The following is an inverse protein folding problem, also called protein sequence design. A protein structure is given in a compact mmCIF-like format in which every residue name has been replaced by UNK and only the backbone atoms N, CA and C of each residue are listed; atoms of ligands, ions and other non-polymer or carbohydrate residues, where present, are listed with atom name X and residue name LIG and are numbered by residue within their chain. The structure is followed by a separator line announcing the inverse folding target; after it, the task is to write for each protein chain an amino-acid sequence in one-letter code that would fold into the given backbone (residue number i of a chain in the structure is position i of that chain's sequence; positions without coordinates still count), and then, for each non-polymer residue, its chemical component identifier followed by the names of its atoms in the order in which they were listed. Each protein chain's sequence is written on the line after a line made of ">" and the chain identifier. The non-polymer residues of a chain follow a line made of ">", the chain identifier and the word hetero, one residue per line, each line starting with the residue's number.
data_IF_163519568962
#
_entry.id   IF_163519568962
#
_cell.length_a   1.000
_cell.length_b   1.000
_cell.length_c   1.000
_cell.angle_alpha   90.00
_cell.angle_beta   90.00
_cell.angle_gamma   90.00
#
_symmetry.space_group_name_H-M   'P 1'
#
loop_
_entity.id
_entity.type
_entity.pdbx_description
1 polymer ?
#
# COMPACT_ATOMS: atom_id res chain seq x y z
N UNK A 1 -13.58 -8.63 26.72
CA UNK A 1 -14.86 -8.16 26.17
C UNK A 1 -15.54 -8.67 26.68
N UNK A 2 -16.42 -7.65 27.05
CA UNK A 2 -17.83 -8.40 27.92
C UNK A 2 -18.92 -8.30 26.07
N UNK A 3 -20.14 -8.80 27.09
CA UNK A 3 -21.45 -9.12 25.39
C UNK A 3 -21.53 -7.79 24.98
N UNK A 4 -21.86 -7.12 25.92
CA UNK A 4 -22.32 -5.51 25.36
C UNK A 4 -21.46 -4.93 24.23
N UNK A 5 -20.03 -5.09 24.61
CA UNK A 5 -18.77 -4.48 23.55
C UNK A 5 -18.90 -5.19 22.63
N UNK A 6 -18.99 -6.56 22.66
CA UNK A 6 -18.75 -7.47 21.27
C UNK A 6 -19.80 -7.53 20.22
N UNK A 7 -21.30 -6.37 20.50
CA UNK A 7 -22.14 -6.00 20.22
C UNK A 7 -21.89 -4.64 19.31
N UNK A 8 -20.99 -4.05 20.26
CA UNK A 8 -21.34 -2.71 19.59
C UNK A 8 -20.32 -2.56 19.20
N UNK A 9 -19.06 -3.53 19.21
CA UNK A 9 -17.90 -3.50 18.35
C UNK A 9 -17.96 -4.28 17.04
N UNK A 10 -19.10 -4.31 16.42
CA UNK A 10 -19.88 -4.71 15.46
C UNK A 10 -19.01 -5.89 15.26
N UNK A 11 -18.68 -7.63 15.83
CA UNK A 11 -17.97 -8.40 15.69
C UNK A 11 -19.01 -9.72 15.75
N UNK A 12 -20.12 -9.10 15.99
CA UNK A 12 -21.07 -10.66 15.55
C UNK A 12 -21.11 -10.63 13.70
N UNK A 13 -21.51 -11.73 13.60
CA UNK A 13 -21.58 -12.36 11.87
C UNK A 13 -20.84 -11.81 11.30
N UNK A 14 -19.15 -10.98 11.93
CA UNK A 14 -18.12 -11.13 11.35
C UNK A 14 -16.89 -11.96 11.15
N UNK A 15 -15.89 -12.08 10.30
CA UNK A 15 -14.75 -12.81 10.23
C UNK A 15 -13.42 -12.25 11.53
N UNK A 16 -13.54 -13.43 11.97
CA UNK A 16 -12.75 -12.94 13.39
C UNK A 16 -11.50 -13.76 13.55
N UNK A 17 -10.53 -13.42 14.31
CA UNK A 17 -10.02 -14.39 14.92
C UNK A 17 -9.59 -13.85 16.41
N UNK A 18 -9.73 -15.03 17.12
CA UNK A 18 -9.29 -15.06 18.82
C UNK A 18 -8.92 -16.15 19.45
N UNK A 19 -8.33 -15.95 20.88
CA UNK A 19 -8.02 -16.95 20.97
C UNK A 19 -8.82 -17.91 22.41
N UNK A 20 -9.18 -19.36 22.39
CA UNK A 20 -9.74 -19.93 23.94
C UNK A 20 -8.59 -21.19 24.48
N UNK A 21 -8.45 -20.67 25.46
CA UNK A 21 -7.52 -21.53 26.28
C UNK A 21 -5.84 -20.98 25.71
N UNK A 22 -5.53 -22.20 24.85
CA UNK A 22 -4.33 -21.84 24.15
C UNK A 22 -4.46 -21.88 22.65
N UNK A 23 -5.56 -22.35 22.41
CA UNK A 23 -5.86 -22.78 20.64
C UNK A 23 -6.23 -21.14 19.84
N UNK A 24 -5.49 -20.91 18.96
CA UNK A 24 -6.08 -19.84 18.09
C UNK A 24 -6.87 -20.53 17.50
N UNK A 25 -8.33 -19.69 17.41
CA UNK A 25 -9.14 -20.03 16.17
C UNK A 25 -9.39 -18.96 14.90
N UNK A 26 -10.07 -19.09 13.90
CA UNK A 26 -10.58 -18.02 13.54
C UNK A 26 -11.60 -19.08 12.32
N UNK A 27 -12.65 -17.66 12.24
CA UNK A 27 -14.53 -18.02 11.46
C UNK A 27 -15.19 -16.98 12.03
N UNK A 28 -16.37 -17.35 12.02
CA UNK A 28 -17.72 -16.38 12.13
C UNK A 28 -18.30 -16.47 13.63
N UNK A 29 -18.75 -15.96 14.32
CA UNK A 29 -19.02 -15.66 15.62
C UNK A 29 -20.82 -15.26 15.48
N UNK A 30 -21.73 -16.07 15.08
CA UNK A 30 -22.61 -16.01 14.81
C UNK A 30 -23.62 -16.31 16.22
N UNK A 31 -24.52 -14.70 16.01
CA UNK A 31 -26.01 -14.94 16.96
C UNK A 31 -27.04 -15.47 16.54
N UNK A 32 -27.47 -16.78 16.94
CA UNK A 32 -28.56 -17.07 16.26
C UNK A 32 -30.22 -16.77 17.04
N UNK A 33 -29.66 -16.01 18.17
CA UNK A 33 -31.18 -15.68 18.99
C UNK A 33 -31.21 -14.26 18.80
N UNK A 34 -32.22 -13.57 18.30
CA UNK A 34 -32.72 -12.09 18.27
C UNK A 34 -32.79 -11.53 19.67
N UNK A 35 -31.81 -10.30 19.96
CA UNK A 35 -31.59 -9.21 20.80
C UNK A 35 -32.82 -8.50 21.16
N UNK A 36 -33.89 -8.85 21.91
CA UNK A 36 -34.19 -7.57 22.93
C UNK A 36 -33.85 -6.80 23.80
N UNK A 37 -34.27 -5.88 23.54
CA UNK A 37 -33.20 -4.94 24.61
C UNK A 37 -33.20 -5.44 25.33
N UNK A 38 -32.14 -5.33 26.48
CA UNK A 38 -31.94 -5.07 28.13
C UNK A 38 -32.06 -6.45 28.61
N UNK A 39 -32.32 -7.54 28.36
CA UNK A 39 -32.87 -8.97 29.16
C UNK A 39 -31.98 -10.58 28.70
N UNK A 40 -30.73 -10.40 27.81
CA UNK A 40 -30.51 -11.52 27.60
C UNK A 40 -28.81 -11.38 28.40
N UNK A 41 -28.29 -12.18 28.92
CA UNK A 41 -27.11 -12.33 30.08
C UNK A 41 -25.87 -13.24 29.04
N UNK A 42 -26.63 -13.42 27.59
CA UNK A 42 -25.43 -15.14 27.06
C UNK A 42 -24.34 -14.45 26.51
N UNK A 43 -23.40 -15.44 27.17
CA UNK A 43 -21.94 -15.17 26.95
C UNK A 43 -21.59 -15.99 25.71
N UNK A 44 -22.47 -17.59 25.41
CA UNK A 44 -22.30 -18.41 24.68
C UNK A 44 -22.81 -17.98 23.27
N UNK A 45 -22.11 -18.56 22.13
CA UNK A 45 -22.39 -17.72 20.86
C UNK A 45 -21.78 -18.84 20.00
N UNK A 46 -22.55 -19.63 18.75
CA UNK A 46 -22.21 -20.05 17.44
C UNK A 46 -21.06 -19.77 16.92
N UNK A 47 -19.33 -20.62 16.55
CA UNK A 47 -18.58 -20.38 15.79
C UNK A 47 -18.76 -21.31 14.57
N UNK A 48 -18.47 -20.80 14.31
CA UNK A 48 -18.20 -21.24 12.15
C UNK A 48 -16.95 -20.93 12.09
N UNK A 49 -16.02 -22.31 11.63
CA UNK A 49 -14.50 -22.45 11.66
C UNK A 49 -14.75 -21.82 10.16
N UNK A 50 -13.19 -21.14 9.90
CA UNK A 50 -13.04 -20.49 8.60
C UNK A 50 -12.97 -21.55 7.22
N UNK A 51 -12.44 -23.02 7.53
CA UNK A 51 -12.53 -24.14 6.99
C UNK A 51 -13.93 -24.39 6.43
N UNK A 52 -14.43 -24.66 7.42
CA UNK A 52 -16.28 -24.81 7.48
C UNK A 52 -17.41 -23.83 6.61
N UNK A 53 -16.88 -22.80 6.31
CA UNK A 53 -17.67 -21.60 5.96
C UNK A 53 -18.28 -21.84 4.48
N UNK A 54 -17.87 -22.38 3.72
CA UNK A 54 -18.29 -22.47 2.24
C UNK A 54 -19.31 -23.86 2.45
N UNK A 55 -18.91 -25.04 3.41
CA UNK A 55 -19.80 -26.13 3.70
C UNK A 55 -21.09 -25.81 4.49
N UNK A 56 -20.81 -24.69 5.27
CA UNK A 56 -22.02 -24.09 6.70
C UNK A 56 -23.01 -23.17 5.75
N UNK A 57 -22.74 -22.44 4.80
CA UNK A 57 -23.24 -21.96 3.78
C UNK A 57 -24.40 -22.74 2.87
N UNK A 58 -23.76 -23.68 2.59
CA UNK A 58 -24.87 -24.40 1.73
C UNK A 58 -25.40 -25.18 2.47
N UNK A 59 -25.12 -25.66 3.45
CA UNK A 59 -26.16 -26.30 4.70
C UNK A 59 -27.39 -25.64 5.16
N UNK A 60 -26.47 -24.60 5.37
CA UNK A 60 -27.53 -22.80 5.71
C UNK A 60 -28.95 -23.06 4.45
N UNK A 61 -28.94 -22.82 3.40
CA UNK A 61 -29.22 -22.43 2.05
C UNK A 61 -30.33 -23.50 1.49
N UNK A 62 -30.10 -24.82 2.35
CA UNK A 62 -30.53 -26.31 2.15
C UNK A 62 -31.16 -26.46 3.40
N UNK A 63 -31.22 -25.82 4.73
CA UNK A 63 -31.57 -26.25 5.79
C UNK A 63 -31.62 -27.24 6.41
N UNK A 64 -30.43 -27.90 6.43
CA UNK A 64 -29.65 -29.10 7.05
C UNK A 64 -29.28 -28.21 8.12
N UNK A 65 -29.94 -28.54 9.21
CA UNK A 65 -29.61 -28.42 10.54
C UNK A 65 -28.84 -29.22 11.15
N UNK A 66 -28.82 -30.76 10.77
CA UNK A 66 -27.80 -31.34 11.61
C UNK A 66 -26.24 -31.43 10.83
N UNK A 67 -26.12 -30.93 9.76
CA UNK A 67 -25.05 -30.09 9.14
C UNK A 67 -24.42 -28.92 9.49
N UNK A 68 -24.66 -27.82 9.78
CA UNK A 68 -24.84 -26.98 10.18
C UNK A 68 -24.34 -27.39 11.61
N UNK A 69 -25.11 -27.67 12.48
CA UNK A 69 -24.23 -28.09 13.73
C UNK A 69 -23.36 -29.69 13.89
N UNK A 70 -22.91 -30.04 13.02
CA UNK A 70 -21.67 -30.92 12.50
C UNK A 70 -20.71 -29.98 11.97
N UNK A 71 -20.87 -28.66 11.41
CA UNK A 71 -19.97 -27.85 10.81
C UNK A 71 -19.21 -26.61 11.65
N UNK A 72 -20.11 -26.67 12.95
CA UNK A 72 -20.13 -25.55 13.76
C UNK A 72 -20.15 -25.77 15.28
N UNK A 73 -19.49 -25.07 16.55
CA UNK A 73 -19.05 -25.37 17.72
C UNK A 73 -19.60 -24.14 18.64
N UNK A 74 -19.95 -24.23 20.23
CA UNK A 74 -20.62 -23.26 20.79
C UNK A 74 -19.09 -22.60 21.54
N UNK A 75 -18.87 -21.02 21.98
CA UNK A 75 -17.47 -20.86 22.26
C UNK A 75 -18.45 -19.25 23.44
N UNK A 76 -17.80 -19.42 24.51
CA UNK A 76 -17.87 -18.39 25.56
C UNK A 76 -17.35 -17.96 25.09
N UNK A 77 -17.99 -16.11 24.89
CA UNK A 77 -17.14 -14.94 24.59
C UNK A 77 -16.51 -14.07 26.24
N UNK A 78 -16.60 -14.57 26.93
CA UNK A 78 -15.64 -14.51 28.04
C UNK A 78 -14.52 -14.85 28.64
N UNK A 79 -14.53 -15.96 28.19
CA UNK A 79 -13.10 -17.14 28.27
C UNK A 79 -12.23 -16.93 26.64
N UNK A 80 -12.79 -16.43 26.04
CA UNK A 80 -12.46 -15.19 24.24
C UNK A 80 -11.16 -14.40 25.25
N UNK A 81 -9.24 -14.71 25.22
CA UNK A 81 -8.84 -13.98 24.75
C UNK A 81 -8.47 -13.50 23.31
N UNK A 82 -8.99 -12.43 23.04
CA UNK A 82 -9.23 -11.61 21.71
C UNK A 82 -7.52 -11.25 21.79
N UNK A 83 -7.29 -12.04 20.65
CA UNK A 83 -6.06 -12.37 20.13
C UNK A 83 -5.37 -10.81 19.42
N UNK A 84 -4.28 -10.57 20.02
CA UNK A 84 -3.78 -9.68 19.71
C UNK A 84 -3.59 -9.39 17.61
N UNK A 85 -4.29 -8.41 17.28
CA UNK A 85 -4.74 -8.31 15.79
C UNK A 85 -3.48 -8.51 14.90
N UNK A 86 -3.99 -9.52 14.17
CA UNK A 86 -3.30 -10.31 13.35
C UNK A 86 -2.05 -9.50 12.86
N UNK A 87 -0.60 -9.89 13.23
CA UNK A 87 0.23 -9.63 13.03
C UNK A 87 0.33 -11.15 11.53
N UNK A 88 -0.27 -10.46 10.47
CA UNK A 88 -0.67 -11.41 9.42
C UNK A 88 -0.26 -10.42 8.02
N UNK A 89 0.28 -10.43 7.48
CA UNK A 89 0.50 -9.81 5.95
C UNK A 89 -0.12 -8.81 5.41
N UNK A 90 -0.29 -7.68 6.29
CA UNK A 90 -0.29 -6.30 6.03
C UNK A 90 0.31 -5.34 6.71
N UNK A 91 1.40 -4.57 6.82
CA UNK A 91 1.65 -3.44 7.52
C UNK A 91 0.41 -2.24 7.45
N UNK A 92 -0.23 -2.61 7.13
CA UNK A 92 -1.58 -1.38 6.36
C UNK A 92 -2.58 -1.34 7.86
N UNK A 93 -2.05 -0.04 8.17
CA UNK A 93 -3.65 0.55 9.83
C UNK A 93 -4.55 0.86 8.13
N UNK A 94 -5.93 0.39 9.25
CA UNK A 94 -7.23 1.59 8.34
C UNK A 94 -7.54 2.28 8.76
N UNK A 95 -7.58 2.71 7.52
CA UNK A 95 -8.19 4.64 7.52
C UNK A 95 -9.21 4.88 9.07
N UNK A 96 -10.02 3.93 9.53
CA UNK A 96 -10.57 4.04 10.60
C UNK A 96 -9.53 4.30 12.26
N UNK A 97 -8.90 3.63 12.21
CA UNK A 97 -7.77 4.00 12.95
C UNK A 97 -6.39 4.85 13.09
N UNK A 98 -6.54 5.00 12.03
CA UNK A 98 -5.80 6.26 11.16
C UNK A 98 -6.59 7.42 12.16
N UNK A 99 -7.75 8.06 11.57
CA UNK A 99 -8.29 8.63 11.64
C UNK A 99 -8.84 9.14 13.45
N UNK A 100 -8.92 8.03 14.31
CA UNK A 100 -9.22 8.09 15.11
C UNK A 100 -7.79 7.77 16.39
N UNK A 101 -6.79 7.77 15.59
CA UNK A 101 -5.56 8.24 16.42
C UNK A 101 -5.11 9.36 15.74
N UNK A 102 -5.21 10.11 14.59
CA UNK A 102 -5.21 11.63 14.49
C UNK A 102 -6.19 12.45 15.62
N UNK A 103 -7.48 11.92 15.84
CA UNK A 103 -8.35 12.69 16.40
C UNK A 103 -7.96 12.85 17.68
N UNK A 104 -6.98 11.97 18.47
CA UNK A 104 -6.26 11.56 19.87
C UNK A 104 -5.51 12.61 20.02
N UNK A 105 -4.64 12.49 19.22
CA UNK A 105 -3.32 13.15 18.77
C UNK A 105 -3.98 15.13 18.99
N UNK A 106 -5.03 15.72 18.16
CA UNK A 106 -5.64 16.85 18.40
C UNK A 106 -6.24 17.18 19.69
N UNK A 107 -6.92 15.85 20.22
CA UNK A 107 -7.85 16.39 21.72
C UNK A 107 -6.71 16.27 22.18
N UNK A 108 -5.89 16.07 22.70
CA UNK A 108 -4.61 16.19 23.56
C UNK A 108 -4.03 17.44 23.71
N UNK A 109 -3.66 17.95 22.46
CA UNK A 109 -3.18 19.79 21.99
C UNK A 109 -4.17 19.83 21.72
N UNK A 110 -5.15 20.37 22.67
CA UNK A 110 -7.13 20.90 22.89
C UNK A 110 -6.70 22.63 22.63
N UNK A 111 -4.88 22.91 22.72
CA UNK A 111 -4.98 24.69 23.11
C UNK A 111 -5.12 25.04 21.39
N UNK A 112 -4.42 24.18 20.76
CA UNK A 112 -4.50 24.02 18.93
C UNK A 112 -5.22 23.81 18.52
N UNK A 113 -5.92 22.69 18.78
CA UNK A 113 -7.14 21.83 17.84
C UNK A 113 -8.63 21.81 18.78
N UNK A 114 -9.66 22.21 18.23
CA UNK A 114 -11.11 22.37 18.83
C UNK A 114 -12.08 21.87 17.39
N UNK A 115 -13.45 21.62 18.08
CA UNK A 115 -14.62 21.10 16.80
C UNK A 115 -13.98 19.82 16.10
N UNK A 116 -13.41 18.92 16.78
CA UNK A 116 -13.20 17.57 16.07
C UNK A 116 -14.56 16.94 15.85
N UNK A 117 -14.97 16.79 14.29
CA UNK A 117 -16.16 16.24 13.93
C UNK A 117 -15.73 15.16 13.12
N UNK A 118 -15.82 13.59 13.04
CA UNK A 118 -15.57 12.88 11.89
C UNK A 118 -16.76 12.63 11.58
N UNK A 119 -16.65 12.46 10.15
CA UNK A 119 -17.54 11.74 8.80
C UNK A 119 -18.60 12.53 9.03
N UNK A 120 -18.47 13.70 9.26
CA UNK A 120 -19.77 14.83 9.15
C UNK A 120 -19.96 15.70 7.76
N UNK A 121 -21.05 15.35 7.32
CA UNK A 121 -21.82 16.43 6.18
C UNK A 121 -21.06 17.59 5.97
N UNK A 122 -20.56 17.27 4.50
CA UNK A 122 -19.90 18.73 4.16
C UNK A 122 -20.90 19.85 3.65
N UNK A 123 -21.41 21.35 4.39
CA UNK A 123 -22.22 22.16 3.93
C UNK A 123 -23.64 21.01 3.87
N UNK A 124 -24.20 21.77 2.64
CA UNK A 124 -25.51 21.12 1.85
C UNK A 124 -25.47 20.33 0.87
N UNK A 125 -23.77 19.43 0.74
CA UNK A 125 -23.48 18.58 -0.43
C UNK A 125 -23.56 17.41 -0.03
N UNK A 126 -23.61 16.23 -0.91
CA UNK A 126 -23.53 14.74 -0.31
C UNK A 126 -21.93 14.25 -0.10
N UNK A 127 -21.19 15.20 0.61
CA UNK A 127 -19.78 14.56 0.82
C UNK A 127 -19.85 14.64 2.31
N UNK A 128 -18.59 13.44 2.68
CA UNK A 128 -18.56 13.31 4.02
C UNK A 128 -17.09 13.33 4.00
N UNK A 129 -16.61 14.44 4.67
CA UNK A 129 -14.67 14.18 4.83
C UNK A 129 -14.60 13.24 6.12
N UNK A 130 -13.13 12.87 5.79
CA UNK A 130 -12.78 11.56 7.39
C UNK A 130 -12.88 12.85 8.66
N UNK A 131 -12.35 13.98 8.84
CA UNK A 131 -12.65 14.80 9.73
C UNK A 131 -12.94 16.31 9.36
N UNK A 132 -13.66 16.93 10.11
CA UNK A 132 -13.43 18.08 10.00
C UNK A 132 -12.78 18.93 11.83
N UNK A 133 -12.58 19.92 11.20
CA UNK A 133 -11.76 20.67 12.73
C UNK A 133 -11.17 21.82 12.35
N UNK A 134 -10.86 22.85 13.40
CA UNK A 134 -10.64 24.05 13.86
C UNK A 134 -9.53 24.00 14.45
N UNK A 135 -8.06 24.38 13.84
CA UNK A 135 -6.75 24.74 14.26
C UNK A 135 -6.60 25.65 14.31
N UNK A 136 -5.54 26.52 15.38
CA UNK A 136 -5.05 27.90 15.89
C UNK A 136 -4.11 27.92 14.86
N UNK A 137 -4.30 29.26 13.87
CA UNK A 137 -3.11 30.14 13.32
C UNK A 137 -3.01 31.57 14.17
N UNK A 138 -2.15 31.07 15.16
CA UNK A 138 -1.89 32.70 16.03
C UNK A 138 -2.68 33.08 16.67
N UNK A 139 -3.48 34.62 16.25
CA UNK A 139 -4.76 34.62 17.08
C UNK A 139 -6.13 34.03 16.05
N UNK A 140 -6.07 33.46 15.27
CA UNK A 140 -7.20 33.29 14.59
C UNK A 140 -7.21 31.17 14.41
N UNK A 141 -8.90 31.32 14.23
CA UNK A 141 -8.95 30.00 14.15
C UNK A 141 -9.66 29.77 12.84
N UNK A 142 -8.47 28.89 11.82
CA UNK A 142 -8.46 28.50 10.45
C UNK A 142 -9.33 26.72 10.60
N UNK A 143 -10.44 26.53 10.14
CA UNK A 143 -11.10 25.60 9.66
C UNK A 143 -10.38 24.36 8.78
N UNK A 144 -10.26 23.20 8.58
CA UNK A 144 -9.38 22.24 8.25
C UNK A 144 -10.94 21.13 7.92
N UNK A 145 -10.83 20.72 6.69
CA UNK A 145 -10.70 19.50 6.15
C UNK A 145 -9.85 18.43 5.80
N UNK A 146 -10.08 17.44 6.65
CA UNK A 146 -8.91 16.17 6.44
C UNK A 146 -9.51 14.91 5.50
N UNK A 147 -9.02 14.65 5.05
CA UNK A 147 -8.95 13.28 3.98
C UNK A 147 -7.69 12.30 4.83
N UNK A 148 -8.27 11.09 5.10
CA UNK A 148 -7.24 10.10 5.72
C UNK A 148 -7.24 9.10 4.66
N UNK A 149 -5.93 8.49 4.20
CA UNK A 149 -5.40 7.65 3.51
C UNK A 149 -4.45 6.30 4.01
N UNK A 150 -4.51 4.87 4.25
CA UNK A 150 -4.07 3.79 4.70
C UNK A 150 -2.96 3.75 3.99
N UNK A 151 -2.75 3.88 2.88
CA UNK A 151 -1.93 3.58 2.22
C UNK A 151 -0.31 4.79 2.17
N UNK A 152 1.20 4.31 2.64
CA UNK A 152 1.75 5.57 2.66
C UNK A 152 2.27 5.92 1.14
N UNK A 153 1.83 5.30 -0.17
CA UNK A 153 2.77 5.84 -1.10
C UNK A 153 1.80 6.12 -2.53
N UNK A 154 2.10 6.57 -3.28
CA UNK A 154 0.93 7.14 -4.61
C UNK A 154 0.17 6.46 -5.24
N UNK A 155 0.26 5.51 -6.33
CA UNK A 155 0.73 5.93 -7.51
C UNK A 155 0.60 7.49 -8.06
N UNK A 156 0.28 7.40 -9.45
CA UNK A 156 0.08 8.65 -9.92
C UNK A 156 -1.65 9.15 -9.86
N UNK A 157 -2.32 7.97 -10.08
CA UNK A 157 -3.53 7.70 -10.63
C UNK A 157 -4.85 8.16 -9.21
N UNK A 158 -4.23 7.42 -8.29
CA UNK A 158 -4.92 7.76 -6.67
C UNK A 158 -4.30 9.08 -6.23
N UNK A 159 -3.29 9.85 -6.82
CA UNK A 159 -2.77 10.93 -6.16
C UNK A 159 -3.81 11.97 -6.70
N UNK A 160 -4.19 11.94 -7.84
CA UNK A 160 -4.71 12.55 -8.52
C UNK A 160 -6.24 12.63 -8.33
N UNK A 161 -6.94 11.19 -7.97
CA UNK A 161 -8.24 11.40 -7.49
C UNK A 161 -8.39 11.82 -5.96
N UNK A 162 -7.28 11.71 -4.89
CA UNK A 162 -7.20 12.63 -3.89
C UNK A 162 -7.00 13.98 -4.18
N UNK A 163 -6.25 14.54 -5.16
CA UNK A 163 -6.23 15.81 -5.35
C UNK A 163 -7.39 16.32 -6.32
N UNK A 164 -8.58 15.54 -6.51
CA UNK A 164 -9.76 16.03 -7.52
C UNK A 164 -10.75 15.72 -6.25
N UNK A 165 -10.96 14.97 -5.27
CA UNK A 165 -11.55 14.91 -3.93
C UNK A 165 -11.25 16.23 -2.98
N UNK A 166 -10.08 16.28 -3.21
CA UNK A 166 -9.89 17.70 -1.92
C UNK A 166 -10.07 18.60 -2.29
N UNK A 167 -10.24 19.03 -3.72
CA UNK A 167 -10.36 20.32 -4.65
C UNK A 167 -11.47 20.44 -4.49
N UNK A 168 -12.82 19.38 -4.58
CA UNK A 168 -14.30 19.32 -4.68
C UNK A 168 -14.90 19.54 -3.09
N UNK A 169 -13.65 19.49 -1.99
CA UNK A 169 -14.71 19.68 -0.62
C UNK A 169 -13.79 21.49 -0.65
N UNK A 170 -13.04 21.99 -1.24
CA UNK A 170 -12.41 23.55 -1.26
C UNK A 170 -13.47 24.14 -2.01
N UNK A 171 -14.43 23.73 -2.96
CA UNK A 171 -15.30 24.27 -3.76
C UNK A 171 -16.42 24.40 -3.18
N UNK A 172 -16.41 23.67 -2.02
CA UNK A 172 -18.03 23.52 -1.40
C UNK A 172 -17.85 24.30 -0.22
N UNK A 173 -16.63 24.19 0.36
CA UNK A 173 -16.31 25.20 1.49
C UNK A 173 -15.04 25.87 1.25
N UNK A 174 -15.57 27.03 0.60
CA UNK A 174 -14.06 28.10 0.06
C UNK A 174 -13.24 28.50 1.28
N UNK A 175 -13.90 28.72 2.33
CA UNK A 175 -13.37 29.53 3.80
C UNK A 175 -12.30 28.17 4.63
N UNK A 176 -12.66 26.84 3.94
CA UNK A 176 -11.83 25.91 4.44
C UNK A 176 -10.33 25.39 3.97
N UNK A 177 -9.36 25.14 4.90
CA UNK A 177 -8.08 24.60 4.06
C UNK A 177 -8.40 23.17 4.03
N UNK A 178 -7.81 22.51 2.86
CA UNK A 178 -7.77 20.94 3.00
C UNK A 178 -6.56 20.35 3.39
N UNK A 179 -6.57 18.95 3.67
CA UNK A 179 -5.55 18.47 4.04
C UNK A 179 -5.74 16.90 3.61
N UNK A 180 -4.66 16.28 3.29
CA UNK A 180 -4.52 14.76 3.55
C UNK A 180 -3.34 14.33 4.06
N UNK A 181 -4.00 13.53 5.15
CA UNK A 181 -3.20 12.24 6.16
C UNK A 181 -2.89 11.40 5.52
N UNK A 182 -1.79 10.70 5.97
CA UNK A 182 -1.40 9.44 5.52
C UNK A 182 -0.05 9.20 6.30
N UNK A 183 0.04 7.75 6.44
CA UNK A 183 1.13 6.68 7.14
C UNK A 183 2.63 6.71 6.52
N UNK A 184 2.85 8.09 5.41
CA UNK A 184 3.99 7.13 4.54
C UNK A 184 4.51 9.09 4.34
N UNK A 185 6.06 8.84 3.29
CA UNK A 185 6.28 10.20 3.03
C UNK A 185 6.28 10.28 1.24
N UNK A 186 6.24 11.20 0.92
CA UNK A 186 5.39 11.44 -0.85
C UNK A 186 6.79 11.95 -1.16
N UNK A 187 7.99 11.34 -2.42
CA UNK A 187 8.55 11.58 -3.05
C UNK A 187 7.90 13.21 -3.52
N UNK A 188 9.10 14.16 -3.82
CA UNK A 188 9.23 15.65 -3.74
C UNK A 188 8.47 16.31 -5.07
N UNK A 189 8.60 15.40 -5.88
CA UNK A 189 7.32 15.65 -7.17
C UNK A 189 6.02 15.76 -6.67
N UNK A 190 5.59 14.61 -5.76
CA UNK A 190 4.37 14.31 -5.82
C UNK A 190 3.82 15.44 -4.54
N UNK A 191 4.28 16.01 -3.77
CA UNK A 191 4.64 16.96 -2.39
C UNK A 191 4.28 18.30 -3.19
N UNK A 192 5.04 18.94 -4.26
CA UNK A 192 4.92 19.65 -5.53
C UNK A 192 3.50 19.59 -6.07
N UNK A 193 2.98 18.51 -6.53
CA UNK A 193 1.55 18.53 -7.05
C UNK A 193 0.72 18.92 -6.01
N UNK A 194 0.73 18.40 -4.97
CA UNK A 194 -0.29 18.55 -3.96
C UNK A 194 -0.03 20.36 -3.47
N UNK A 195 0.73 20.77 -3.24
CA UNK A 195 1.06 22.13 -3.28
C UNK A 195 0.78 23.08 -3.61
N UNK A 196 1.02 22.66 -5.32
CA UNK A 196 0.39 23.88 -6.27
C UNK A 196 -1.54 23.53 -6.37
N UNK A 197 -1.92 22.62 -6.06
CA UNK A 197 -3.34 22.58 -5.50
C UNK A 197 -3.14 22.92 -4.45
N UNK A 198 -2.63 23.26 -3.56
CA UNK A 198 -3.05 24.11 -2.26
C UNK A 198 -3.43 23.36 -1.18
N UNK A 199 -3.55 22.10 -1.34
CA UNK A 199 -3.64 20.99 -0.15
C UNK A 199 -2.36 20.80 0.61
N UNK A 200 -2.72 20.86 1.95
CA UNK A 200 -1.40 20.50 3.20
C UNK A 200 -1.43 19.58 3.37
N UNK A 201 -0.11 18.67 3.25
CA UNK A 201 0.11 17.60 3.89
C UNK A 201 0.26 17.05 4.72
N UNK A 202 0.12 16.31 5.64
CA UNK A 202 0.43 16.01 7.09
C UNK A 202 0.97 14.36 6.58
N UNK A 203 2.34 14.21 6.27
CA UNK A 203 2.87 12.83 6.33
C UNK A 203 3.32 12.44 7.46
N UNK A 204 4.56 11.54 7.91
CA UNK A 204 5.24 10.89 9.06
C UNK A 204 5.71 11.97 9.73
N UNK A 205 6.31 12.87 9.07
CA UNK A 205 7.43 14.04 9.50
C UNK A 205 6.30 14.96 10.08
N UNK A 206 5.66 15.54 9.49
CA UNK A 206 5.20 16.64 9.75
C UNK A 206 3.87 16.23 11.35
N UNK A 207 3.41 14.71 11.45
CA UNK A 207 2.92 14.38 12.66
C UNK A 207 3.77 13.95 13.35
N UNK A 208 5.14 13.59 13.39
CA UNK A 208 6.06 13.43 14.32
C UNK A 208 6.85 14.70 14.92
N UNK A 209 7.11 15.83 14.12
CA UNK A 209 7.43 17.39 14.70
C UNK A 209 6.24 18.03 15.08
N UNK A 210 4.89 17.90 14.49
CA UNK A 210 4.20 18.82 15.47
C UNK A 210 3.44 18.12 16.61
N UNK A 211 3.01 17.49 16.57
CA UNK A 211 2.50 16.03 17.63
C UNK A 211 3.84 14.93 18.60
N UNK A 212 4.79 15.94 18.66
CA UNK A 212 6.21 15.04 19.53
C UNK A 212 5.57 14.48 21.20
N UNK A 213 4.80 15.60 21.64
CA UNK A 213 4.48 15.18 22.84
C UNK A 213 3.23 13.97 23.02
N UNK A 214 2.33 14.24 22.20
CA UNK A 214 1.14 13.97 22.17
C UNK A 214 1.72 11.96 21.10
N UNK A 215 2.47 12.55 20.29
CA UNK A 215 3.30 11.09 19.85
C UNK A 215 3.58 9.99 21.14
N UNK A 216 4.50 10.46 21.57
CA UNK A 216 5.06 10.12 22.87
C UNK A 216 4.49 9.29 24.45
N UNK A 217 3.37 9.68 23.83
CA UNK A 217 2.24 9.34 25.19
C UNK A 217 0.67 8.68 24.55
N UNK A 218 0.80 9.11 23.78
CA UNK A 218 -0.51 8.02 22.49
C UNK A 218 0.35 7.13 22.06
N UNK A 219 0.68 6.00 21.98
CA UNK A 219 1.66 5.23 21.59
C UNK A 219 0.36 4.75 20.73
N UNK A 220 0.93 4.00 19.88
CA UNK A 220 0.03 2.92 18.41
C UNK A 220 1.39 2.20 18.07
N UNK A 221 0.95 0.99 18.05
CA UNK A 221 2.07 -0.36 17.59
C UNK A 221 2.92 0.20 16.19
N UNK A 222 2.00 0.31 15.20
CA UNK A 222 2.97 0.25 13.74
C UNK A 222 2.56 2.07 13.42
N UNK A 223 2.38 2.79 13.71
CA UNK A 223 2.92 4.12 13.95
C UNK A 223 3.98 4.60 14.61
N UNK A 224 4.21 4.24 15.66
CA UNK A 224 5.29 4.42 16.48
C UNK A 224 6.74 4.03 16.23
N UNK A 225 6.98 3.18 15.21
CA UNK A 225 7.58 2.81 14.57
C UNK A 225 8.31 3.79 13.44
N UNK A 226 7.32 4.09 12.86
CA UNK A 226 7.29 5.24 11.72
C UNK A 226 7.83 6.89 12.35
N UNK A 227 7.13 7.08 12.98
CA UNK A 227 7.61 8.21 14.02
C UNK A 227 8.91 8.19 14.40
N UNK A 228 9.37 6.94 14.84
CA UNK A 228 10.66 6.72 15.59
C UNK A 228 12.17 6.93 14.30
N UNK A 229 11.64 6.46 12.85
CA UNK A 229 12.33 6.86 11.99
C UNK A 229 12.53 7.97 11.27
N UNK A 230 11.51 8.63 11.28
CA UNK A 230 11.38 10.12 10.72
C UNK A 230 12.28 11.19 11.44
N UNK A 231 12.78 10.67 12.63
CA UNK A 231 13.73 11.38 13.15
C UNK A 231 15.30 11.23 13.00
N UNK A 232 15.71 10.52 11.68
CA UNK A 232 16.99 10.02 11.79
C UNK A 232 16.98 9.76 10.37
N UNK A 233 18.26 9.84 9.66
CA UNK A 233 18.50 9.24 8.31
C UNK A 233 18.55 7.98 7.94
N UNK A 234 17.42 7.44 7.52
CA UNK A 234 17.24 5.96 7.21
C UNK A 234 18.41 5.01 5.96
N UNK A 235 18.59 4.49 6.10
CA UNK A 235 19.51 3.62 4.85
C UNK A 235 18.60 3.68 3.56
N UNK A 236 17.60 4.06 3.87
CA UNK A 236 16.27 4.29 2.76
C UNK A 236 16.70 5.65 2.10
N UNK A 237 16.81 6.66 3.27
CA UNK A 237 16.86 7.79 2.92
C UNK A 237 18.58 8.22 2.09
N UNK A 238 19.87 7.37 2.48
CA UNK A 238 21.01 7.40 1.63
C UNK A 238 20.52 6.51 0.21
N UNK A 239 19.87 5.54 -0.04
CA UNK A 239 19.27 5.24 -1.02
C UNK A 239 18.99 5.91 -2.03
N UNK A 240 17.97 6.71 -1.63
CA UNK A 240 17.13 8.23 -2.28
C UNK A 240 18.34 8.82 -2.89
N UNK A 241 19.22 9.70 -1.38
CA UNK A 241 20.63 10.79 -2.32
C UNK A 241 21.16 10.14 -3.20
N UNK A 242 21.91 8.60 -3.37
CA UNK A 242 22.24 8.44 -3.88
C UNK A 242 21.60 7.87 -5.07
N UNK A 243 20.62 7.59 -5.65
CA UNK A 243 19.98 7.75 -6.96
C UNK A 243 19.66 8.79 -7.07
N UNK A 244 19.13 10.32 -6.62
CA UNK A 244 19.44 11.37 -6.99
C UNK A 244 21.09 11.93 -7.63
N UNK A 245 22.34 11.20 -6.94
CA UNK A 245 23.62 11.60 -7.19
C UNK A 245 23.78 11.40 -8.71
N UNK A 246 23.43 10.18 -8.83
CA UNK A 246 23.54 9.70 -10.93
C UNK A 246 23.08 10.92 -11.29
N UNK A 247 23.85 10.75 -12.61
CA UNK A 247 23.69 12.13 -13.68
C UNK A 247 22.93 11.29 -14.70
N UNK A 248 22.17 11.59 -15.28
CA UNK A 248 21.36 11.28 -16.26
C UNK A 248 22.38 11.33 -17.39
N UNK A 249 22.28 10.31 -18.83
CA UNK A 249 22.77 10.88 -20.23
C UNK A 249 24.43 11.49 -19.85
N UNK A 250 25.14 11.02 -19.02
CA UNK A 250 26.82 11.20 -18.76
C UNK A 250 27.61 10.74 -19.77
N UNK A 251 28.09 11.03 -20.61
CA UNK A 251 29.61 11.26 -21.43
C UNK A 251 30.10 10.35 -20.95
N UNK A 252 30.16 8.65 -20.44
CA UNK A 252 31.05 7.95 -20.32
C UNK A 252 30.64 6.82 -19.77
N UNK A 253 31.38 5.05 -20.07
CA UNK A 253 30.45 4.53 -19.67
C UNK A 253 30.41 4.26 -18.13
N UNK A 254 30.54 5.09 -17.11
CA UNK A 254 30.65 5.22 -15.59
C UNK A 254 29.51 5.56 -15.63
N UNK A 255 28.93 6.35 -15.28
CA UNK A 255 27.35 6.88 -15.03
C UNK A 255 26.27 5.90 -15.43
N UNK A 256 26.17 4.86 -16.73
CA UNK A 256 25.63 4.06 -17.04
C UNK A 256 25.82 3.07 -15.94
N UNK A 257 26.71 2.57 -16.10
CA UNK A 257 27.41 1.03 -15.01
C UNK A 257 26.93 1.36 -13.87
N UNK A 258 27.11 3.17 -13.32
CA UNK A 258 26.52 3.20 -11.71
C UNK A 258 25.23 3.13 -11.74
N UNK A 259 24.01 3.66 -12.70
CA UNK A 259 22.84 3.32 -12.66
C UNK A 259 22.69 1.83 -12.81
N UNK A 260 23.35 0.96 -13.48
CA UNK A 260 22.83 -0.73 -13.36
C UNK A 260 23.21 -1.00 -11.79
N UNK A 261 24.38 -0.89 -11.58
CA UNK A 261 25.00 -1.62 -10.18
C UNK A 261 24.23 -1.02 -9.52
N UNK A 262 23.39 0.69 -9.18
CA UNK A 262 22.93 0.72 -8.00
C UNK A 262 21.15 0.48 -8.08
N UNK A 263 20.59 0.17 -9.53
CA UNK A 263 19.35 -0.87 -9.96
C UNK A 263 19.97 -2.38 -9.36
N UNK A 264 20.92 -2.85 -9.68
CA UNK A 264 20.97 -3.87 -8.69
C UNK A 264 21.11 -4.27 -7.58
N UNK A 265 21.55 -3.01 -6.47
CA UNK A 265 21.88 -3.69 -5.39
C UNK A 265 20.33 -2.96 -4.56
N UNK A 266 19.47 -2.34 -5.41
CA UNK A 266 18.09 -1.74 -4.84
C UNK A 266 17.42 -3.10 -5.04
N UNK A 267 17.03 -4.01 -6.04
CA UNK A 267 16.31 -4.84 -6.78
C UNK A 267 16.60 -5.86 -5.83
N UNK A 268 18.05 -6.28 -4.97
CA UNK A 268 19.08 -7.43 -4.39
C UNK A 268 17.82 -6.75 -2.45
N UNK A 269 17.82 -5.50 -2.67
CA UNK A 269 17.69 -4.94 -0.97
C UNK A 269 16.14 -5.37 -0.74
N UNK A 270 15.55 -4.99 -1.85
CA UNK A 270 13.74 -4.48 -1.83
C UNK A 270 13.50 -6.30 -2.05
N UNK A 271 13.72 -7.15 -3.08
CA UNK A 271 13.49 -8.56 -3.32
C UNK A 271 14.07 -9.68 -3.51
N UNK A 272 14.88 -9.34 -3.05
CA UNK A 272 16.25 -10.61 -3.02
C UNK A 272 16.18 -12.01 -2.10
N UNK A 273 14.81 -11.68 -1.04
CA UNK A 273 14.34 -12.60 -0.87
C UNK A 273 13.44 -13.27 -1.37
N UNK A 274 12.94 -12.47 -2.22
CA UNK A 274 11.81 -13.45 -2.66
C UNK A 274 12.26 -14.25 -4.08
N UNK A 275 12.71 -12.88 -4.68
CA UNK A 275 13.99 -13.55 -6.71
C UNK A 275 15.06 -14.12 -6.36
N UNK A 276 15.88 -14.06 -4.98
CA UNK A 276 17.14 -14.56 -4.63
C UNK A 276 18.27 -12.89 -5.18
N UNK A 277 19.45 -12.88 -5.07
CA UNK A 277 20.15 -12.08 -5.58
C UNK A 277 20.04 -11.84 -7.02
N UNK A 278 20.03 -10.66 -7.90
CA UNK A 278 20.34 -10.31 -8.98
C UNK A 278 21.44 -11.16 -9.68
N UNK A 279 21.19 -11.57 -10.84
CA UNK A 279 22.33 -11.77 -12.11
C UNK A 279 22.60 -11.36 -12.66
N UNK A 280 23.58 -10.57 -13.11
CA UNK A 280 24.41 -9.99 -13.75
C UNK A 280 25.02 -10.73 -15.04
N UNK A 281 24.56 -10.50 -16.56
CA UNK A 281 25.16 -11.83 -17.18
C UNK A 281 26.26 -11.28 -17.74
N UNK A 282 27.84 -11.71 -17.99
CA UNK A 282 28.91 -11.41 -18.83
C UNK A 282 28.50 -11.04 -20.13
N UNK A 283 28.66 -9.95 -20.69
CA UNK A 283 28.38 -9.91 -22.13
C UNK A 283 29.13 -11.34 -22.72
N UNK A 284 28.90 -11.86 -23.49
CA UNK A 284 29.05 -13.09 -24.77
C UNK A 284 30.61 -12.21 -25.53
N UNK A 285 31.27 -13.42 -26.13
CA UNK A 285 32.69 -12.80 -26.81
C UNK A 285 32.25 -11.73 -28.19
N UNK A 286 31.01 -11.49 -28.56
CA UNK A 286 30.39 -10.77 -29.48
C UNK A 286 29.78 -9.52 -28.89
N UNK A 287 29.86 -9.29 -27.64
CA UNK A 287 29.25 -8.18 -27.17
C UNK A 287 27.93 -7.55 -27.26
N UNK A 288 27.10 -8.10 -28.54
CA UNK A 288 26.14 -7.84 -29.20
C UNK A 288 24.40 -7.59 -27.80
N UNK A 289 24.22 -8.29 -27.31
CA UNK A 289 23.74 -8.37 -26.41
C UNK A 289 24.12 -8.31 -24.61
N UNK A 290 23.88 -6.59 -24.58
CA UNK A 290 24.35 -6.57 -22.84
C UNK A 290 22.19 -7.15 -22.25
N UNK A 291 22.93 -8.43 -21.36
CA UNK A 291 21.57 -8.71 -20.46
C UNK A 291 22.02 -7.65 -19.34
N UNK A 292 21.16 -6.92 -19.00
CA UNK A 292 21.71 -6.16 -18.08
C UNK A 292 21.36 -6.74 -16.36
N UNK A 293 20.44 -7.00 -16.33
CA UNK A 293 20.28 -8.10 -15.18
C UNK A 293 19.00 -8.84 -15.44
N UNK A 294 18.97 -10.26 -14.50
CA UNK A 294 18.22 -11.43 -14.35
C UNK A 294 18.31 -11.51 -12.55
N UNK A 295 16.66 -11.64 -12.52
CA UNK A 295 16.13 -12.18 -11.34
C UNK A 295 15.24 -13.70 -11.05
N UNK A 296 15.41 -14.47 -10.14
CA UNK A 296 15.19 -16.11 -10.22
C UNK A 296 14.01 -16.05 -9.27
N UNK A 297 12.35 -15.99 -9.92
CA UNK A 297 11.52 -16.10 -8.88
C UNK A 297 11.43 -17.64 -8.41
N UNK A 298 11.73 -18.02 -7.11
CA UNK A 298 11.41 -18.68 -6.50
C UNK A 298 10.15 -18.84 -5.34
N UNK A 299 9.55 -17.60 -5.71
CA UNK A 299 8.26 -17.08 -5.18
C UNK A 299 7.62 -18.45 -5.13
N UNK A 300 6.54 -19.31 -4.01
CA UNK A 300 6.14 -20.27 -4.21
C UNK A 300 4.76 -19.50 -3.49
N UNK A 301 4.41 -18.09 -3.27
CA UNK A 301 3.19 -17.66 -2.51
C UNK A 301 3.01 -16.40 -2.95
N UNK A 302 1.92 -15.40 -3.12
CA UNK A 302 1.91 -13.90 -3.25
C UNK A 302 1.89 -13.20 -4.56
N UNK A 303 2.58 -11.64 -4.59
CA UNK A 303 2.55 -11.59 -6.21
C UNK A 303 3.64 -11.88 -7.02
N UNK A 304 4.72 -12.29 -6.44
CA UNK A 304 5.86 -12.71 -7.52
C UNK A 304 5.11 -14.21 -7.76
N UNK A 305 4.86 -14.92 -7.16
CA UNK A 305 4.42 -16.75 -7.01
C UNK A 305 3.07 -16.12 -8.73
N UNK A 306 2.15 -15.39 -8.31
CA UNK A 306 1.15 -15.02 -9.70
C UNK A 306 1.60 -14.53 -10.38
N UNK A 307 2.84 -13.59 -10.27
CA UNK A 307 3.78 -13.51 -12.01
C UNK A 307 4.35 -14.74 -12.57
N UNK A 308 4.87 -15.66 -11.90
CA UNK A 308 5.87 -16.64 -12.35
C UNK A 308 4.69 -17.00 -13.04
N UNK A 309 3.42 -17.96 -12.53
CA UNK A 309 2.25 -18.65 -13.28
C UNK A 309 1.88 -17.90 -14.11
N UNK A 310 1.14 -16.71 -14.07
CA UNK A 310 0.17 -16.51 -15.25
C UNK A 310 1.30 -15.56 -16.39
N UNK A 311 2.57 -15.38 -16.17
CA UNK A 311 3.45 -14.84 -17.45
C UNK A 311 4.84 -15.24 -17.26
N UNK A 312 4.66 -17.22 -17.09
CA UNK A 312 6.03 -17.75 -17.38
C UNK A 312 7.48 -17.10 -16.40
N UNK A 313 7.38 -16.15 -15.11
CA UNK A 313 8.01 -15.42 -15.04
C UNK A 313 8.73 -15.98 -14.12
N UNK A 314 9.43 -17.41 -14.10
CA UNK A 314 10.17 -18.15 -13.69
C UNK A 314 11.79 -17.29 -13.65
N UNK A 315 12.31 -16.20 -14.77
CA UNK A 315 13.59 -15.64 -14.30
C UNK A 315 12.60 -14.26 -14.81
N UNK A 316 13.00 -13.24 -14.59
CA UNK A 316 12.37 -11.72 -14.47
C UNK A 316 13.34 -11.04 -14.68
N UNK A 317 13.21 -10.74 -16.66
CA UNK A 317 14.66 -9.84 -17.08
C UNK A 317 14.38 -8.46 -16.60
N UNK A 318 15.27 -8.09 -16.42
CA UNK A 318 15.43 -6.56 -16.07
C UNK A 318 16.70 -5.22 -16.93
N UNK A 319 16.14 -4.65 -17.35
CA UNK A 319 16.82 -3.90 -18.14
C UNK A 319 16.74 -2.40 -17.70
N UNK A 320 18.14 -1.76 -18.24
CA UNK A 320 18.33 -0.38 -17.09
C UNK A 320 18.72 0.48 -18.55
N UNK A 321 18.04 1.74 -18.20
CA UNK A 321 18.29 3.25 -19.11
C UNK A 321 18.37 4.82 -18.68
N UNK A 322 19.91 4.61 -18.40
CA UNK A 322 20.40 6.03 -17.70
C UNK A 322 20.11 7.17 -18.63
N UNK A 323 19.22 7.36 -19.45
CA UNK A 323 18.73 8.30 -20.68
C UNK A 323 18.26 10.04 -19.58
N UNK A 324 19.06 11.18 -20.22
CA UNK A 324 18.29 12.00 -19.87
C UNK A 324 16.98 12.06 -20.58
N UNK A 325 16.68 11.85 -21.15
CA UNK A 325 15.20 11.74 -22.10
C UNK A 325 14.56 9.91 -21.64
N UNK A 326 12.85 10.66 -22.26
CA UNK A 326 12.15 9.28 -22.08
C UNK A 326 12.67 8.09 -23.08
N UNK A 327 12.23 6.62 -22.82
CA UNK A 327 12.88 5.91 -23.61
C UNK A 327 11.88 5.81 -24.41
N UNK A 328 12.01 4.61 -25.93
CA UNK A 328 11.00 5.05 -27.40
C UNK A 328 10.59 3.55 -27.32
N UNK A 329 10.17 3.51 -28.55
CA UNK A 329 9.58 2.08 -28.96
C UNK A 329 10.98 0.95 -29.38
N UNK A 330 12.20 1.37 -29.30
CA UNK A 330 13.69 0.78 -29.69
C UNK A 330 13.60 -0.11 -28.29
N UNK A 331 13.31 0.37 -27.09
CA UNK A 331 14.14 -0.18 -25.95
C UNK A 331 13.18 -1.51 -25.62
N UNK A 332 11.59 -1.04 -25.70
CA UNK A 332 10.98 -2.16 -25.61
C UNK A 332 11.38 -2.91 -26.50
N UNK A 333 11.63 -3.11 -28.01
CA UNK A 333 11.72 -4.20 -28.49
C UNK A 333 12.91 -4.81 -28.11
N UNK A 334 13.92 -4.02 -27.92
CA UNK A 334 15.18 -4.49 -27.39
C UNK A 334 15.25 -5.63 -26.22
N UNK A 335 14.23 -5.11 -25.15
CA UNK A 335 13.96 -6.10 -23.83
C UNK A 335 12.82 -7.35 -24.71
N UNK A 336 11.90 -6.96 -25.10
CA UNK A 336 11.12 -8.00 -25.38
C UNK A 336 11.65 -9.48 -26.32
N UNK A 337 13.02 -8.94 -26.84
CA UNK A 337 13.50 -10.34 -27.59
C UNK A 337 14.06 -11.15 -26.84
N UNK A 338 14.33 -11.11 -25.71
CA UNK A 338 14.67 -11.94 -24.39
C UNK A 338 13.90 -12.21 -24.05
N UNK A 339 12.50 -11.96 -24.13
CA UNK A 339 11.17 -12.75 -23.43
C UNK A 339 11.16 -14.15 -24.84
N UNK A 340 10.92 -15.09 -23.70
CA UNK A 340 10.48 -16.51 -24.54
C UNK A 340 10.25 -17.75 -23.29
N UNK A 341 8.79 -18.41 -23.70
CA UNK A 341 8.37 -19.23 -22.99
C UNK A 341 9.29 -20.52 -22.28
N UNK A 342 9.86 -20.75 -23.51
CA UNK A 342 10.99 -21.63 -23.15
C UNK A 342 12.68 -21.16 -22.50
N UNK A 343 12.77 -19.57 -22.72
CA UNK A 343 13.77 -19.10 -21.89
C UNK A 343 13.88 -18.48 -20.30
N UNK A 344 13.77 -17.26 -20.16
CA UNK A 344 13.39 -16.54 -18.90
C UNK A 344 12.03 -16.03 -18.32
N UNK A 345 11.21 -16.27 -19.40
CA UNK A 345 9.94 -15.85 -19.04
C UNK A 345 9.10 -14.81 -20.38
N UNK A 346 7.75 -14.26 -20.15
CA UNK A 346 6.72 -13.70 -20.67
C UNK A 346 6.88 -12.11 -19.80
N UNK A 347 8.03 -12.12 -18.90
CA UNK A 347 7.74 -10.63 -18.20
C UNK A 347 9.35 -10.13 -17.77
N UNK A 348 8.87 -8.50 -17.99
CA UNK A 348 10.50 -8.24 -18.13
C UNK A 348 9.93 -6.74 -17.33
N UNK A 349 10.64 -5.61 -16.41
CA UNK A 349 11.23 -4.59 -16.02
C UNK A 349 11.86 -3.68 -16.71
N UNK A 350 11.27 -2.65 -16.89
CA UNK A 350 12.52 -1.40 -17.62
C UNK A 350 12.59 -0.05 -17.03
N UNK A 351 13.74 -0.46 -16.16
CA UNK A 351 13.70 0.73 -15.89
C UNK A 351 14.66 1.93 -15.95
N UNK A 352 13.97 3.41 -16.51
CA UNK A 352 14.37 4.18 -16.94
C UNK A 352 14.62 5.78 -16.61
N UNK A 353 15.62 6.55 -16.20
CA UNK A 353 15.25 7.56 -15.37
C UNK A 353 13.52 8.69 -15.55
N UNK A 354 13.45 8.53 -16.44
CA UNK A 354 12.31 9.51 -16.83
C UNK A 354 11.26 8.79 -17.68
N UNK A 355 10.86 7.23 -17.53
CA UNK A 355 9.92 6.88 -18.29
C UNK A 355 10.02 6.47 -19.45
N UNK A 356 8.66 6.17 -19.85
CA UNK A 356 8.08 6.06 -21.36
C UNK A 356 7.82 7.54 -22.12
N UNK A 357 7.93 7.13 -23.79
CA UNK A 357 7.26 8.53 -24.43
C UNK A 357 6.03 7.41 -24.97
N UNK A 358 4.95 7.88 -25.52
CA UNK A 358 3.66 7.53 -26.36
C UNK A 358 4.21 6.32 -27.42
N UNK A 359 5.23 6.32 -28.07
CA UNK A 359 5.64 5.13 -28.65
C UNK A 359 5.99 4.10 -27.72
N UNK A 360 6.98 4.30 -26.57
CA UNK A 360 7.30 2.92 -25.96
C UNK A 360 5.68 2.42 -25.45
N UNK A 361 5.11 3.26 -24.85
CA UNK A 361 3.95 2.71 -24.24
C UNK A 361 2.57 2.04 -25.33
N UNK A 362 2.65 2.84 -26.36
CA UNK A 362 1.91 1.75 -27.67
C UNK A 362 2.65 0.64 -28.01
N UNK A 363 4.22 0.89 -27.73
CA UNK A 363 5.08 -0.84 -28.26
C UNK A 363 4.32 -1.82 -27.12
N UNK A 364 4.39 -1.43 -26.22
CA UNK A 364 4.01 -2.44 -25.06
C UNK A 364 2.92 -3.22 -24.79
N UNK A 365 1.62 -2.34 -25.41
CA UNK A 365 0.24 -2.78 -25.82
C UNK A 365 0.13 -3.41 -27.26
N UNK A 366 1.42 -3.06 -28.01
CA UNK A 366 1.48 -3.92 -29.22
C UNK A 366 1.91 -5.67 -28.84
N UNK A 367 3.13 -5.28 -28.32
CA UNK A 367 3.79 -6.42 -27.99
C UNK A 367 3.02 -7.27 -27.03
N UNK A 368 2.27 -6.75 -25.98
CA UNK A 368 1.35 -7.41 -25.23
C UNK A 368 0.58 -8.26 -26.05
N UNK A 369 -0.46 -7.33 -26.63
CA UNK A 369 -1.27 -8.03 -27.59
C UNK A 369 -1.38 -9.35 -28.19
N UNK A 370 -0.14 -9.02 -29.15
CA UNK A 370 0.36 -10.33 -30.25
C UNK A 370 0.85 -11.22 -29.59
N UNK A 371 1.67 -10.97 -28.62
CA UNK A 371 3.02 -11.67 -28.26
C UNK A 371 2.47 -12.32 -26.87
N UNK A 372 1.68 -11.75 -26.13
CA UNK A 372 1.30 -11.46 -24.28
C UNK A 372 2.78 -11.53 -23.68
N UNK A 373 3.26 -10.84 -24.52
CA UNK A 373 4.75 -10.49 -23.54
C UNK A 373 4.03 -9.21 -22.49
N UNK A 374 4.64 -9.31 -21.22
CA UNK A 374 4.36 -7.87 -20.48
C UNK A 374 5.78 -7.59 -19.95
N UNK A 375 6.11 -6.10 -20.65
CA UNK A 375 6.99 -5.20 -20.33
C UNK A 375 6.38 -4.34 -19.74
N UNK A 376 6.93 -3.76 -18.59
CA UNK A 376 6.54 -2.83 -17.20
C UNK A 376 7.58 -1.93 -17.39
N UNK A 377 7.26 -0.56 -17.52
CA UNK A 377 8.19 0.58 -17.66
C UNK A 377 8.31 1.27 -16.33
N UNK A 378 9.46 1.31 -15.48
CA UNK A 378 9.52 1.94 -14.28
C UNK A 378 10.57 3.17 -14.41
N UNK A 379 9.88 3.99 -13.58
CA UNK A 379 10.99 5.77 -13.45
C UNK A 379 11.56 5.73 -12.12
N UNK A 380 12.40 6.43 -11.87
CA UNK A 380 12.88 7.01 -10.72
C UNK A 380 11.67 7.23 -9.81
N UNK A 381 10.70 8.05 -10.32
CA UNK A 381 9.63 8.13 -9.16
C UNK A 381 8.65 6.89 -8.54
N UNK A 382 9.27 5.86 -9.42
CA UNK A 382 8.44 4.62 -8.66
C UNK A 382 9.81 4.30 -8.39
N UNK A 383 10.67 4.27 -8.17
CA UNK A 383 11.85 3.47 -7.54
C UNK A 383 12.06 4.59 -6.39
N UNK A 384 11.63 5.85 -5.96
CA UNK A 384 11.65 6.27 -4.89
C UNK A 384 10.70 5.85 -4.18
N UNK A 385 9.55 5.60 -4.40
CA UNK A 385 8.07 5.06 -3.80
C UNK A 385 8.38 3.67 -3.44
N UNK A 386 8.89 3.07 -3.95
CA UNK A 386 9.83 1.44 -3.60
C UNK A 386 10.39 1.37 -2.26
N UNK A 387 11.21 2.52 -2.57
CA UNK A 387 12.30 2.53 -1.31
C UNK A 387 11.33 3.18 0.12
N UNK A 388 10.53 3.98 -0.31
CA UNK A 388 9.93 4.69 0.80
C UNK A 388 8.37 3.25 1.44
N UNK A 389 8.47 2.46 0.48
CA UNK A 389 7.28 1.64 0.64
C UNK A 389 8.10 0.16 1.53
N UNK A 390 9.25 0.48 1.33
CA UNK A 390 9.82 -0.58 2.18
C UNK A 390 10.30 0.12 3.81
N UNK A 391 10.77 1.11 3.79
CA UNK A 391 11.01 2.01 5.26
C UNK A 391 9.48 1.92 6.33
N UNK A 392 8.65 2.27 5.37
CA UNK A 392 7.64 2.16 5.93
C UNK A 392 7.23 0.77 6.31
N UNK A 393 7.54 -0.24 6.02
CA UNK A 393 7.19 -1.61 6.45
C UNK A 393 6.13 -1.84 5.47
N UNK A 394 5.51 -1.17 4.32
CA UNK A 394 4.91 -1.79 3.59
C UNK A 394 5.63 -2.42 2.58
N UNK A 395 4.75 -2.63 0.88
CA UNK A 395 5.26 -4.09 0.31
C UNK A 395 5.63 -3.01 -0.86
N UNK A 396 6.97 -2.82 -1.64
CA UNK A 396 7.72 -2.17 -2.81
C UNK A 396 7.15 -2.87 -3.97
N UNK A 397 6.66 -4.36 -3.81
CA UNK A 397 5.91 -4.77 -4.75
C UNK A 397 5.06 -4.55 -4.88
N UNK A 398 3.78 -3.92 -4.53
CA UNK A 398 2.50 -2.97 -4.52
C UNK A 398 2.88 -1.96 -5.90
N UNK A 399 4.13 -1.19 -6.02
CA UNK A 399 4.43 -0.68 -7.04
C UNK A 399 3.81 -1.09 -8.30
N UNK A 400 4.96 -2.56 -8.42
CA UNK A 400 4.80 -2.88 -9.54
C UNK A 400 3.91 -3.35 -9.62
N UNK A 401 2.90 -3.85 -9.03
CA UNK A 401 1.57 -4.39 -9.36
C UNK A 401 0.67 -3.40 -9.52
N UNK A 402 0.60 -1.99 -9.42
CA UNK A 402 -0.13 -1.29 -9.69
C UNK A 402 0.06 -0.70 -11.33
N UNK A 403 1.49 -0.84 -11.12
CA UNK A 403 1.88 -0.48 -13.06
C UNK A 403 1.43 -1.79 -14.07
N UNK A 404 1.07 -2.66 -13.07
CA UNK A 404 0.64 -3.90 -14.07
C UNK A 404 -0.86 -3.48 -14.44
N UNK A 405 -2.03 -2.71 -13.19
CA UNK A 405 -3.04 -2.85 -13.40
C UNK A 405 -3.29 -1.71 -14.25
N UNK A 406 -2.23 -0.72 -14.00
CA UNK A 406 -2.89 0.69 -14.86
C UNK A 406 -2.44 0.16 -16.34
N UNK A 407 -1.54 -0.78 -16.58
CA UNK A 407 -1.30 -1.24 -17.86
C UNK A 407 -2.58 -1.85 -18.34
N UNK A 408 -2.60 -2.52 -17.78
CA UNK A 408 -4.06 -3.51 -17.87
C UNK A 408 -5.83 -2.92 -18.20
N UNK A 409 -6.07 -2.08 -17.38
CA UNK A 409 -6.91 -1.14 -17.39
C UNK A 409 -6.80 0.55 -18.50
N UNK A 410 -6.01 0.32 -19.31
CA UNK A 410 -5.16 1.35 -20.50
C UNK A 410 -4.80 0.46 -22.00
N UNK A 411 -5.40 -0.44 -21.77
CA UNK A 411 -5.68 -0.99 -22.92
C UNK A 411 -6.54 -0.95 -23.95
#
# INVERSE_FOLDING_TARGET
>A
MNHIEFIDAGLHNRHIRFIVGEKMLQGVVVDDAFHTEGKSKRTHYTFIPTENMTSYKEAEKNNDRKKMTELSSIVDIEEITWGAPIQGNSGLVRETDLTSYLCALMRKKKEDFKEIRIQVRLRESNYYPDIVVERRKGKHWQRLIIEVKSYSTFTPSKLEDVINKLMTYRQIDEQSSVVLFFPGILPNQDNELLSKAGIEVWDVNFIASTFADEVATIQHPILQELFRKANYVTDEDKLIRELKSIQTGGKGENEWARYQEFIQKILDHLFGKQLSSPIVERPDYFRVNRRDLIMRNYAESGFWAHLRHRYFADYIVVDTKNYSKKIGKKEVLQIANYLKIHGPGLFALLFSRNGGDNSCYHTCREIWAMEQKLVIVLNDSDLERMIIANETSQRPEEIIRQRIEEFRLSM
#
